data_IF_179861682550
#
_entry.id   IF_179861682550
#
_cell.length_a   1.000
_cell.length_b   1.000
_cell.length_c   1.000
_cell.angle_alpha   90.00
_cell.angle_beta   90.00
_cell.angle_gamma   90.00
#
_symmetry.space_group_name_H-M   'P 1'
#
loop_
_entity.id
_entity.type
_entity.pdbx_description
1 polymer ?
#
# COMPACT_ATOMS: atom_id res chain seq x y z
N UNK A 1 -12.14 -45.91 -1.05
CA UNK A 1 -11.62 -47.19 -1.66
C UNK A 1 -10.78 -48.13 -1.24
N UNK A 2 -9.57 -47.75 -0.65
CA UNK A 2 -8.37 -48.33 -0.21
C UNK A 2 -9.04 -48.76 1.56
N UNK A 3 -9.32 -47.95 2.42
CA UNK A 3 -9.85 -48.31 3.39
C UNK A 3 -10.72 -49.38 3.10
N UNK A 4 -11.98 -49.18 2.31
CA UNK A 4 -13.20 -50.00 1.78
C UNK A 4 -12.56 -51.55 1.74
N UNK A 5 -12.01 -51.65 1.02
CA UNK A 5 -10.64 -53.16 1.27
C UNK A 5 -9.93 -53.36 2.18
N UNK A 6 -9.72 -52.56 3.22
CA UNK A 6 -8.60 -52.98 4.05
C UNK A 6 -10.00 -53.26 5.19
N UNK A 7 -11.09 -52.68 5.23
CA UNK A 7 -11.96 -53.32 6.23
C UNK A 7 -12.68 -54.38 5.73
N UNK A 8 -13.08 -54.42 4.51
CA UNK A 8 -13.57 -55.87 4.13
C UNK A 8 -12.55 -57.20 4.29
N UNK A 9 -11.46 -56.84 3.94
CA UNK A 9 -10.30 -58.10 4.38
C UNK A 9 -10.12 -58.53 6.14
N UNK A 10 -10.49 -57.72 6.76
CA UNK A 10 -10.82 -58.00 8.21
C UNK A 10 -11.88 -58.30 8.94
N UNK A 11 -13.00 -58.43 8.05
CA UNK A 11 -14.08 -58.86 8.23
C UNK A 11 -14.30 -60.32 8.58
N UNK A 12 -13.44 -61.04 7.78
CA UNK A 12 -13.23 -62.67 8.20
C UNK A 12 -12.69 -62.87 9.55
N UNK A 13 -12.41 -62.00 10.66
CA UNK A 13 -11.70 -62.51 11.31
C UNK A 13 -12.14 -61.23 13.10
N UNK A 14 -13.58 -60.53 12.71
CA UNK A 14 -14.33 -59.80 13.83
C UNK A 14 -15.74 -60.89 13.48
N UNK A 15 -15.91 -60.44 14.61
CA UNK A 15 -17.23 -60.85 15.12
C UNK A 15 -18.26 -59.65 14.37
N UNK A 16 -19.88 -60.25 13.70
CA UNK A 16 -20.50 -59.43 13.12
C UNK A 16 -21.27 -58.16 14.25
N UNK A 17 -21.18 -58.87 15.14
CA UNK A 17 -21.53 -57.60 16.18
C UNK A 17 -20.36 -56.41 16.51
N UNK A 18 -19.02 -56.75 16.63
CA UNK A 18 -17.98 -55.87 16.77
C UNK A 18 -17.89 -54.74 15.74
N UNK A 19 -18.32 -55.63 14.33
CA UNK A 19 -17.71 -54.98 13.11
C UNK A 19 -18.91 -53.71 13.41
N UNK A 20 -20.11 -53.94 13.26
CA UNK A 20 -21.29 -53.18 13.45
C UNK A 20 -21.23 -51.71 14.58
N UNK A 21 -20.65 -52.34 15.61
CA UNK A 21 -20.04 -50.94 16.78
C UNK A 21 -19.25 -50.54 16.29
N UNK A 22 -18.50 -51.24 15.74
CA UNK A 22 -16.87 -50.22 15.08
C UNK A 22 -17.21 -49.12 13.86
N UNK A 23 -18.04 -49.70 12.97
CA UNK A 23 -18.77 -49.17 11.93
C UNK A 23 -19.37 -47.47 12.59
N UNK A 24 -20.41 -47.80 13.47
CA UNK A 24 -21.30 -46.56 14.12
C UNK A 24 -20.00 -45.88 14.44
N UNK A 25 -18.90 -46.31 15.37
CA UNK A 25 -17.99 -45.36 16.15
C UNK A 25 -17.54 -44.15 14.81
N UNK A 26 -16.73 -45.01 13.70
CA UNK A 26 -16.14 -44.41 12.96
C UNK A 26 -17.34 -44.02 11.83
N UNK A 27 -18.81 -43.75 11.66
CA UNK A 27 -19.31 -42.96 11.16
C UNK A 27 -19.60 -41.77 12.06
N UNK A 28 -19.78 -42.19 13.53
CA UNK A 28 -19.64 -41.15 14.22
C UNK A 28 -18.36 -39.59 14.03
N UNK A 29 -17.61 -40.54 14.59
CA UNK A 29 -16.23 -39.54 14.21
C UNK A 29 -16.45 -39.05 13.11
N UNK A 30 -16.53 -39.28 12.16
CA UNK A 30 -16.69 -38.73 10.62
C UNK A 30 -17.96 -37.79 10.72
N UNK A 31 -18.86 -38.07 11.25
CA UNK A 31 -19.89 -36.66 11.42
C UNK A 31 -19.05 -35.66 12.37
N UNK A 32 -18.34 -36.01 12.77
CA UNK A 32 -18.11 -34.73 14.06
C UNK A 32 -16.76 -34.21 13.13
N UNK A 33 -15.94 -34.55 12.46
CA UNK A 33 -15.33 -34.19 11.66
C UNK A 33 -16.12 -33.33 10.86
N UNK A 34 -16.85 -33.62 10.22
CA UNK A 34 -17.48 -32.85 9.29
C UNK A 34 -18.38 -31.53 9.80
N UNK A 35 -19.24 -31.20 11.06
CA UNK A 35 -18.89 -30.26 11.85
C UNK A 35 -18.03 -29.44 12.15
N UNK A 36 -16.73 -29.95 12.38
CA UNK A 36 -15.85 -29.25 13.24
C UNK A 36 -15.07 -28.40 12.06
N UNK A 37 -15.04 -28.95 10.55
CA UNK A 37 -14.98 -28.10 9.54
C UNK A 37 -15.55 -26.72 8.87
N UNK A 38 -16.36 -26.82 9.36
CA UNK A 38 -16.90 -25.56 9.14
C UNK A 38 -17.28 -24.22 9.98
N UNK A 39 -15.62 -24.31 10.43
CA UNK A 39 -15.61 -22.79 11.14
C UNK A 39 -15.99 -21.89 9.79
N UNK A 40 -16.90 -21.40 9.47
CA UNK A 40 -17.30 -19.84 8.83
C UNK A 40 -16.34 -19.14 9.60
N UNK A 41 -15.58 -18.68 9.02
CA UNK A 41 -14.74 -17.68 9.64
C UNK A 41 -15.67 -16.22 8.91
N UNK A 42 -16.58 -15.75 10.32
CA UNK A 42 -17.55 -14.86 9.80
C UNK A 42 -16.59 -13.91 9.57
N UNK A 43 -16.96 -12.90 8.36
CA UNK A 43 -15.89 -11.99 7.66
C UNK A 43 -16.36 -10.71 8.83
N UNK A 44 -15.07 -10.55 9.65
CA UNK A 44 -15.50 -8.95 10.75
C UNK A 44 -16.43 -8.25 10.42
N UNK A 45 -17.41 -7.94 10.64
CA UNK A 45 -18.52 -6.66 10.38
C UNK A 45 -17.78 -5.20 10.82
N UNK A 46 -18.83 -4.24 10.89
CA UNK A 46 -18.01 -2.86 11.14
C UNK A 46 -18.37 -2.89 12.81
N UNK A 47 -19.25 -3.40 13.73
CA UNK A 47 -19.45 -3.27 14.67
C UNK A 47 -18.53 -4.32 15.30
N UNK A 48 -18.14 -5.20 14.85
CA UNK A 48 -17.10 -6.16 15.90
C UNK A 48 -15.75 -5.49 15.83
N UNK A 49 -15.36 -4.76 14.49
CA UNK A 49 -14.31 -4.71 14.05
C UNK A 49 -13.96 -3.08 15.10
N UNK A 50 -15.41 -1.84 15.44
CA UNK A 50 -14.89 -1.18 16.03
C UNK A 50 -14.51 -1.27 16.86
N UNK A 51 -15.09 -2.45 17.73
CA UNK A 51 -14.55 -2.74 18.98
C UNK A 51 -13.80 -3.78 19.99
N UNK A 52 -12.68 -3.34 18.46
CA UNK A 52 -11.42 -3.94 17.92
C UNK A 52 -10.39 -2.70 17.63
N UNK A 53 -10.76 -2.05 17.51
CA UNK A 53 -10.22 -0.87 16.78
C UNK A 53 -9.75 -0.74 15.65
N UNK A 54 -10.62 -1.57 14.54
CA UNK A 54 -10.00 -2.00 13.48
C UNK A 54 -10.69 -1.23 12.45
N UNK A 55 -10.12 -0.77 11.24
CA UNK A 55 -10.66 0.38 10.11
C UNK A 55 -10.97 -1.54 8.91
N UNK A 56 -12.04 -1.45 8.91
CA UNK A 56 -13.13 -2.05 7.38
C UNK A 56 -12.45 -1.18 6.06
N UNK A 57 -11.88 -1.14 5.02
CA UNK A 57 -11.73 -0.03 4.30
C UNK A 57 -11.70 -0.63 2.99
N UNK A 58 -13.41 0.08 1.94
CA UNK A 58 -13.34 -0.33 0.78
C UNK A 58 -12.23 0.03 0.03
N UNK A 59 -11.07 -0.64 -0.71
CA UNK A 59 -9.90 -0.23 -1.05
C UNK A 59 -9.97 -0.14 -2.80
N UNK A 60 -11.35 -0.13 -2.94
CA UNK A 60 -11.25 -0.86 -4.71
C UNK A 60 -10.21 -1.94 -4.84
N UNK A 61 -9.89 -1.95 -6.28
CA UNK A 61 -9.18 -3.32 -6.66
C UNK A 61 -8.26 -3.82 -5.76
N UNK A 62 -7.69 -4.58 -6.14
CA UNK A 62 -6.50 -5.73 -5.87
C UNK A 62 -5.20 -4.62 -5.97
N UNK A 63 -3.96 -4.51 -5.27
CA UNK A 63 -2.72 -3.68 -5.40
C UNK A 63 -2.08 -4.38 -6.79
N UNK A 64 -1.22 -4.01 -7.29
CA UNK A 64 -0.27 -4.43 -8.30
C UNK A 64 1.12 -5.02 -7.35
N UNK A 65 1.23 -4.17 -6.36
CA UNK A 65 2.08 -4.68 -5.49
C UNK A 65 2.28 -3.65 -4.74
N UNK A 66 3.02 -3.59 -3.47
CA UNK A 66 3.20 -2.56 -2.31
C UNK A 66 4.93 -2.04 -2.11
N UNK A 67 5.87 -2.06 -3.27
CA UNK A 67 6.84 -1.16 -3.64
C UNK A 67 6.42 0.10 -3.47
N UNK A 68 6.91 1.21 -2.61
CA UNK A 68 6.86 2.09 -3.09
C UNK A 68 7.54 2.92 -3.99
N UNK A 69 8.87 2.74 -4.59
CA UNK A 69 9.30 2.96 -5.92
C UNK A 69 8.74 2.43 -7.39
N UNK A 70 7.79 1.39 -7.36
CA UNK A 70 7.73 0.81 -8.29
C UNK A 70 6.17 0.96 -8.74
N UNK A 71 5.32 1.09 -7.88
CA UNK A 71 3.91 0.97 -8.45
C UNK A 71 3.47 2.65 -8.34
N UNK A 72 2.13 2.71 -8.92
CA UNK A 72 1.66 4.30 -9.63
C UNK A 72 -0.08 4.44 -8.83
N UNK A 73 -0.16 3.72 -8.43
CA UNK A 73 -2.34 3.58 -8.15
C UNK A 73 -2.19 3.94 -6.87
N UNK A 74 -3.63 4.40 -7.16
CA UNK A 74 -4.45 5.09 -5.58
C UNK A 74 -4.62 3.60 -4.44
N UNK A 75 -4.95 2.81 -5.08
CA UNK A 75 -5.28 1.43 -4.21
C UNK A 75 -3.86 1.06 -4.05
N UNK A 76 -2.81 1.09 -4.25
CA UNK A 76 -1.81 1.36 -3.61
C UNK A 76 -1.22 1.97 -2.39
N UNK A 77 -1.14 3.86 -3.08
CA UNK A 77 -1.00 4.98 -2.28
C UNK A 77 -1.66 4.87 -1.03
N UNK A 78 -2.96 3.99 -0.56
CA UNK A 78 -3.76 4.00 0.68
C UNK A 78 -3.24 2.86 1.09
N UNK A 79 -2.53 1.69 1.23
CA UNK A 79 -1.91 1.18 2.22
C UNK A 79 -0.14 1.46 2.28
N UNK A 80 0.29 1.67 1.34
CA UNK A 80 1.80 2.29 0.90
C UNK A 80 2.06 3.49 2.20
N UNK A 81 0.72 4.34 2.51
CA UNK A 81 0.75 5.45 3.41
C UNK A 81 0.53 5.17 5.03
N UNK A 82 -0.15 3.71 4.87
CA UNK A 82 -0.19 3.13 6.36
C UNK A 82 0.65 2.45 6.35
N UNK A 83 1.90 1.96 5.92
CA UNK A 83 2.82 0.82 6.07
C UNK A 83 4.42 1.97 5.80
N UNK A 84 4.79 2.67 5.32
CA UNK A 84 5.06 4.05 5.31
C UNK A 84 5.69 5.18 5.64
N UNK A 85 6.35 5.94 5.76
CA UNK A 85 6.28 7.74 6.56
C UNK A 85 7.82 8.19 5.70
N UNK A 86 7.19 9.17 4.71
CA UNK A 86 7.99 10.06 4.51
C UNK A 86 8.80 11.20 5.20
N UNK A 87 10.20 11.97 4.68
CA UNK A 87 10.83 13.07 5.29
C UNK A 87 9.18 14.22 5.83
N UNK A 88 8.64 14.42 4.88
CA UNK A 88 7.15 15.38 5.11
C UNK A 88 6.23 14.28 4.83
N UNK A 89 5.18 15.09 5.26
CA UNK A 89 3.82 14.17 5.51
C UNK A 89 2.42 15.22 5.15
N UNK A 90 1.75 15.29 3.93
CA UNK A 90 0.67 16.24 3.74
C UNK A 90 -0.46 15.63 5.30
N UNK A 91 -1.34 17.35 5.53
CA UNK A 91 -1.66 17.60 6.69
C UNK A 91 -2.94 17.01 6.79
N UNK A 92 -3.14 16.32 7.42
CA UNK A 92 -4.75 15.13 7.18
C UNK A 92 -5.40 16.72 7.63
N UNK A 93 -5.91 17.67 8.09
CA UNK A 93 -6.59 18.63 8.07
C UNK A 93 -7.00 19.72 7.37
N UNK A 94 -6.15 19.48 6.16
CA UNK A 94 -6.21 20.30 5.07
C UNK A 94 -4.95 20.61 3.90
N UNK A 95 -4.70 21.72 3.33
CA UNK A 95 -3.67 22.28 2.72
C UNK A 95 -2.10 22.12 3.41
N UNK A 96 -1.08 21.54 2.90
CA UNK A 96 0.22 22.00 3.08
C UNK A 96 0.65 20.70 3.58
N UNK A 97 1.79 20.36 4.07
CA UNK A 97 2.59 19.67 5.10
C UNK A 97 2.61 19.64 6.16
N UNK A 98 3.43 18.41 6.87
CA UNK A 98 3.40 18.46 8.26
C UNK A 98 4.94 17.53 8.64
N UNK A 99 5.67 17.84 9.49
CA UNK A 99 6.32 16.75 9.84
C UNK A 99 6.51 15.07 9.85
N UNK A 100 6.72 14.33 9.09
CA UNK A 100 7.03 13.11 9.34
C UNK A 100 8.09 12.22 9.53
N UNK A 101 8.98 11.87 9.32
CA UNK A 101 10.12 11.08 9.91
C UNK A 101 11.13 12.39 10.17
N UNK A 102 11.39 12.81 9.39
CA UNK A 102 11.97 14.54 9.86
C UNK A 102 11.14 15.33 10.31
N UNK A 103 11.87 15.64 11.89
CA UNK A 103 11.22 16.71 12.89
C UNK A 103 11.07 17.87 12.28
N UNK A 104 11.80 18.43 11.85
CA UNK A 104 12.56 19.74 11.14
C UNK A 104 13.01 19.92 9.59
N UNK A 105 13.02 21.06 9.51
CA UNK A 105 14.17 21.19 8.28
C UNK A 105 14.43 22.62 8.07
N UNK A 106 15.72 23.30 7.54
CA UNK A 106 16.02 24.58 7.28
C UNK A 106 16.33 24.85 5.96
N UNK A 107 15.89 25.65 5.40
CA UNK A 107 16.17 25.98 3.90
C UNK A 107 17.15 27.24 3.76
N UNK A 108 18.57 27.03 2.93
CA UNK A 108 19.32 28.17 3.09
C UNK A 108 18.61 29.38 2.18
N UNK A 109 19.19 30.20 2.52
CA UNK A 109 18.44 31.91 1.99
C UNK A 109 18.63 31.66 0.21
N UNK A 110 18.88 30.73 -0.29
CA UNK A 110 19.37 31.02 -1.71
C UNK A 110 18.30 29.97 -2.27
N UNK A 111 17.29 29.35 -0.90
CA UNK A 111 16.11 28.16 -0.76
C UNK A 111 16.71 27.26 -1.98
N UNK A 112 18.40 26.73 -2.28
CA UNK A 112 18.54 25.46 -3.46
C UNK A 112 19.27 24.78 -1.96
N UNK A 113 19.19 24.49 -0.39
CA UNK A 113 20.33 23.75 0.17
C UNK A 113 18.76 23.42 1.20
N UNK A 114 18.46 22.18 1.55
CA UNK A 114 17.51 21.94 2.80
C UNK A 114 17.95 21.08 3.28
N UNK A 115 18.65 21.63 5.12
CA UNK A 115 18.51 20.41 6.17
C UNK A 115 17.74 19.69 6.44
N UNK A 116 17.81 18.48 6.63
CA UNK A 116 16.36 17.90 7.52
C UNK A 116 17.01 17.06 8.68
N UNK A 117 16.24 17.60 10.03
CA UNK A 117 16.57 17.03 10.45
C UNK A 117 15.70 15.76 11.01
N UNK A 118 15.83 14.32 11.05
CA UNK A 118 15.39 13.02 10.99
C UNK A 118 15.33 12.85 12.99
N UNK A 119 13.98 12.31 12.94
CA UNK A 119 13.68 11.62 14.46
C UNK A 119 14.60 11.34 14.77
N UNK A 120 15.74 11.33 16.43
CA UNK A 120 16.02 10.32 16.98
C UNK A 120 15.30 9.01 17.19
N UNK A 121 14.12 9.72 18.01
CA UNK A 121 13.03 8.15 18.18
C UNK A 121 12.87 7.50 16.59
N UNK A 122 12.76 7.70 15.62
CA UNK A 122 12.14 7.10 14.25
C UNK A 122 12.75 5.48 13.72
N UNK A 123 12.38 4.76 13.89
CA UNK A 123 13.22 3.46 14.02
C UNK A 123 12.01 2.86 12.73
N UNK A 124 13.08 1.85 12.12
CA UNK A 124 12.19 0.60 11.74
C UNK A 124 11.21 -0.28 12.38
N UNK A 125 10.40 -1.06 12.02
CA UNK A 125 9.43 -1.99 12.68
C UNK A 125 10.32 -3.24 13.04
N UNK A 126 11.47 -3.41 12.78
CA UNK A 126 12.43 -4.23 13.24
C UNK A 126 12.75 -3.68 14.18
N UNK A 127 12.67 -2.61 14.35
CA UNK A 127 13.87 -1.80 15.63
C UNK A 127 15.24 -1.17 15.24
N UNK A 128 15.92 -1.50 14.38
CA UNK A 128 16.96 -0.62 13.49
C UNK A 128 16.57 0.71 13.16
N UNK A 129 17.64 1.43 13.92
CA UNK A 129 17.46 2.82 13.82
C UNK A 129 17.15 3.28 12.22
N UNK A 130 15.84 4.51 11.71
CA UNK A 130 15.56 5.37 10.98
C UNK A 130 17.26 6.24 10.61
N UNK A 131 17.59 6.47 9.76
CA UNK A 131 19.06 7.42 9.53
C UNK A 131 18.93 8.04 8.12
N UNK A 132 19.65 8.80 8.10
CA UNK A 132 19.83 9.68 6.76
C UNK A 132 20.13 8.74 5.18
N UNK A 133 21.19 7.95 5.55
CA UNK A 133 21.42 6.73 4.75
C UNK A 133 20.39 5.97 4.37
N UNK A 134 19.28 5.77 5.08
CA UNK A 134 18.69 5.16 4.78
C UNK A 134 17.58 6.07 3.34
N UNK A 135 17.21 7.15 3.50
CA UNK A 135 16.78 8.01 2.66
C UNK A 135 17.86 8.09 1.57
N UNK A 136 19.27 8.28 1.55
CA UNK A 136 19.94 8.39 0.25
C UNK A 136 19.64 7.22 -0.27
N UNK A 137 19.93 5.59 0.11
CA UNK A 137 19.96 4.56 0.08
C UNK A 137 18.62 4.60 -1.39
N UNK A 138 17.64 5.38 -0.67
CA UNK A 138 16.16 5.05 -1.08
C UNK A 138 15.88 5.88 -2.29
N UNK A 139 16.59 7.16 -2.42
CA UNK A 139 16.31 7.71 -3.26
C UNK A 139 17.35 7.34 -4.36
N UNK A 140 18.90 7.23 -4.52
CA UNK A 140 19.44 6.09 -5.08
C UNK A 140 18.46 4.76 -6.14
N UNK A 141 17.81 4.26 -4.95
CA UNK A 141 16.90 2.78 -5.25
C UNK A 141 15.91 3.65 -6.62
N UNK A 142 14.81 4.72 -6.29
CA UNK A 142 14.04 5.08 -7.47
C UNK A 142 14.45 5.71 -8.36
N UNK A 143 15.40 6.48 -8.23
CA UNK A 143 16.04 6.93 -9.58
C UNK A 143 17.71 6.11 -10.21
N UNK A 144 17.57 4.83 -9.99
CA UNK A 144 18.14 3.64 -10.37
C UNK A 144 17.82 3.42 -11.91
N UNK A 145 18.29 3.00 -13.03
CA UNK A 145 17.86 3.13 -14.48
C UNK A 145 17.20 1.75 -14.42
N UNK A 146 17.70 1.04 -13.72
CA UNK A 146 17.39 -0.39 -14.01
C UNK A 146 16.06 -0.69 -12.94
N UNK A 147 16.12 0.02 -12.14
CA UNK A 147 14.82 -0.12 -11.32
C UNK A 147 13.46 -0.26 -12.14
N UNK A 148 13.44 0.53 -13.21
CA UNK A 148 12.34 1.26 -13.90
C UNK A 148 11.09 1.83 -13.52
N UNK A 149 11.58 2.88 -12.21
CA UNK A 149 10.25 3.63 -11.60
C UNK A 149 10.00 4.35 -12.75
N UNK A 150 8.02 4.75 -12.02
CA UNK A 150 7.59 5.40 -13.47
C UNK A 150 7.64 6.70 -12.37
N UNK A 151 7.87 7.16 -11.25
CA UNK A 151 7.88 8.32 -10.49
C UNK A 151 8.99 8.92 -10.32
N UNK A 152 10.77 8.50 -10.62
CA UNK A 152 11.94 9.21 -10.53
C UNK A 152 11.66 10.51 -10.74
N UNK A 153 10.98 11.38 -11.78
CA UNK A 153 10.60 13.18 -11.93
C UNK A 153 9.99 13.59 -10.26
N UNK A 154 9.91 13.13 -9.23
CA UNK A 154 9.43 13.39 -8.02
C UNK A 154 11.05 13.89 -7.34
N UNK A 155 12.03 13.72 -7.99
CA UNK A 155 13.32 13.69 -7.10
C UNK A 155 14.30 14.82 -8.14
N UNK A 156 13.56 14.88 -9.58
CA UNK A 156 14.23 15.64 -10.36
C UNK A 156 14.50 17.40 -10.12
N UNK A 157 14.22 17.51 -9.01
CA UNK A 157 14.21 19.00 -8.39
C UNK A 157 15.79 18.96 -8.60
N UNK A 158 16.21 17.60 -7.81
CA UNK A 158 17.42 17.40 -6.86
C UNK A 158 18.87 17.58 -7.94
N UNK A 159 19.64 18.45 -7.20
CA UNK A 159 20.53 18.44 -8.21
C UNK A 159 21.26 16.99 -8.77
N UNK A 160 21.36 16.76 -10.32
CA UNK A 160 21.91 15.95 -10.97
C UNK A 160 21.68 14.39 -11.07
N UNK A 161 19.91 14.65 -10.14
CA UNK A 161 18.83 13.62 -10.22
C UNK A 161 18.53 12.97 -11.54
N UNK A 162 18.15 13.79 -11.81
CA UNK A 162 17.12 13.85 -13.66
C UNK A 162 18.61 12.97 -14.36
N UNK A 163 19.71 13.37 -14.40
CA UNK A 163 21.02 13.07 -15.57
C UNK A 163 21.57 11.37 -15.07
N UNK A 164 21.39 11.38 -13.43
CA UNK A 164 21.55 9.54 -12.10
C UNK A 164 20.78 9.44 -13.13
N UNK A 165 19.19 9.14 -13.31
CA UNK A 165 18.21 8.36 -13.53
C UNK A 165 18.25 8.24 -15.15
N UNK A 166 18.88 9.07 -16.18
CA UNK A 166 19.02 9.42 -17.19
C UNK A 166 20.50 8.67 -17.52
N UNK A 167 21.14 7.86 -17.10
CA UNK A 167 22.46 7.25 -17.37
C UNK A 167 23.71 8.35 -17.76
N UNK A 168 23.28 9.74 -17.90
CA UNK A 168 24.66 9.94 -17.78
C UNK A 168 25.45 10.55 -16.59
N UNK A 169 24.84 10.27 -16.02
CA UNK A 169 26.09 10.09 -15.06
C UNK A 169 25.40 9.22 -14.00
N UNK A 170 26.88 8.60 -13.85
CA UNK A 170 27.27 6.97 -12.78
C UNK A 170 26.98 6.83 -11.67
N UNK A 171 28.17 8.00 -11.63
CA UNK A 171 28.34 8.13 -9.85
C UNK A 171 27.33 8.63 -9.27
N UNK A 172 26.07 7.89 -8.29
CA UNK A 172 25.29 8.53 -7.38
C UNK A 172 25.95 9.66 -6.27
N UNK A 173 26.77 9.48 -5.84
CA UNK A 173 27.65 10.61 -5.21
C UNK A 173 27.53 12.24 -5.66
N UNK A 174 27.22 11.87 -6.94
CA UNK A 174 26.83 13.44 -7.81
C UNK A 174 25.76 14.13 -7.62
N UNK A 175 24.85 13.24 -7.08
CA UNK A 175 23.45 13.67 -6.70
C UNK A 175 23.20 14.52 -5.37
N UNK A 176 22.58 15.39 -5.78
CA UNK A 176 22.18 16.85 -4.64
C UNK A 176 21.93 15.97 -2.79
N UNK A 177 21.58 14.68 -2.97
CA UNK A 177 21.27 14.70 -1.42
C UNK A 177 22.63 13.34 -0.49
N UNK A 178 22.94 13.75 0.44
CA UNK A 178 23.69 13.38 1.42
C UNK A 178 23.70 12.90 2.95
N UNK A 179 23.85 12.02 3.43
CA UNK A 179 23.95 12.06 4.86
C UNK A 179 25.14 12.90 5.70
N UNK A 180 25.16 13.93 6.12
CA UNK A 180 26.23 14.47 6.95
C UNK A 180 26.27 14.63 8.14
N UNK A 181 25.04 13.44 8.66
CA UNK A 181 25.41 13.31 10.14
C UNK A 181 24.00 11.54 9.93
N UNK A 182 24.13 10.85 10.99
CA UNK A 182 22.90 9.80 11.45
C UNK A 182 21.62 10.27 10.84
N UNK A 183 21.15 11.37 11.79
CA UNK A 183 20.11 12.09 11.91
C UNK A 183 19.74 13.52 10.82
N UNK A 184 20.48 13.64 10.03
CA UNK A 184 20.65 14.64 9.41
C UNK A 184 20.99 14.47 7.83
N UNK A 185 19.62 14.80 7.02
CA UNK A 185 20.10 14.85 5.83
C UNK A 185 20.02 15.88 4.92
N UNK A 186 21.39 16.17 3.83
CA UNK A 186 21.25 17.69 3.03
C UNK A 186 20.92 17.27 1.60
N UNK A 187 19.87 18.22 1.43
CA UNK A 187 19.12 17.75 -0.05
C UNK A 187 19.78 18.64 -1.33
N UNK A 188 20.28 19.07 -1.80
CA UNK A 188 21.03 20.33 -2.64
C UNK A 188 20.13 20.46 -3.89
N UNK A 189 19.56 21.55 -4.81
CA UNK A 189 18.16 21.37 -5.15
C UNK A 189 18.95 22.20 -6.77
N UNK A 190 18.42 22.20 -7.87
CA UNK A 190 19.01 22.71 -8.85
C UNK A 190 18.74 23.52 -8.99
N UNK A 191 17.27 24.16 -8.76
CA UNK A 191 16.93 25.47 -8.45
C UNK A 191 15.80 25.82 -7.25
N UNK A 192 15.38 26.97 -6.83
CA UNK A 192 14.45 27.26 -6.12
C UNK A 192 13.41 26.63 -6.54
N UNK A 193 12.83 25.37 -5.66
CA UNK A 193 11.68 24.73 -6.39
C UNK A 193 10.79 25.17 -4.57
N UNK A 194 9.74 25.68 -4.61
CA UNK A 194 9.11 25.79 -2.97
C UNK A 194 8.20 24.87 -3.39
N UNK A 195 7.64 24.00 -4.08
CA UNK A 195 6.76 22.76 -4.00
C UNK A 195 7.23 21.54 -3.64
N UNK A 196 8.67 21.50 -3.75
CA UNK A 196 9.54 20.16 -3.22
C UNK A 196 9.36 19.40 -2.12
N UNK A 197 8.82 20.39 -0.77
CA UNK A 197 8.49 19.75 0.16
C UNK A 197 7.60 19.04 0.34
N UNK A 198 5.99 19.63 -0.46
CA UNK A 198 5.02 18.97 -1.30
C UNK A 198 5.55 17.60 -1.77
N UNK A 199 6.34 17.82 -2.31
CA UNK A 199 6.69 16.49 -3.59
C UNK A 199 7.18 15.02 -2.70
N UNK A 200 7.47 15.46 -1.59
CA UNK A 200 8.27 14.79 -0.79
C UNK A 200 7.17 13.67 0.68
N UNK A 201 6.17 14.56 0.38
CA UNK A 201 4.98 13.65 1.09
C UNK A 201 4.08 12.61 0.28
N UNK A 202 4.96 12.72 -1.31
CA UNK A 202 4.22 11.61 -2.04
C UNK A 202 4.95 9.97 -1.93
N UNK A 203 4.57 8.92 -1.85
CA UNK A 203 4.86 7.88 -1.30
C UNK A 203 5.67 7.27 -2.24
N UNK A 204 6.11 7.81 -3.25
CA UNK A 204 7.27 7.34 -3.87
C UNK A 204 9.01 7.79 -3.94
N UNK A 205 8.95 8.76 -2.71
CA UNK A 205 10.21 9.17 -2.15
C UNK A 205 10.04 8.84 -0.31
N UNK A 206 9.70 8.00 -0.30
CA UNK A 206 9.60 7.61 0.97
C UNK A 206 10.84 6.12 1.19
N UNK A 207 11.30 6.50 1.89
CA UNK A 207 12.15 5.58 2.15
C UNK A 207 11.98 4.07 2.44
N UNK A 208 13.12 3.38 2.17
CA UNK A 208 12.94 1.72 2.11
C UNK A 208 14.13 1.14 3.20
N UNK A 209 13.89 -0.05 3.45
CA UNK A 209 14.84 -0.50 4.44
C UNK A 209 16.09 -0.94 3.89
N UNK A 210 16.68 -0.68 3.44
CA UNK A 210 18.07 -1.23 2.64
C UNK A 210 18.14 -2.78 3.34
N UNK A 211 18.90 -3.00 3.73
CA UNK A 211 19.33 -4.36 4.33
C UNK A 211 18.07 -5.23 3.55
N UNK A 212 16.86 -5.17 4.08
CA UNK A 212 15.73 -5.83 3.24
C UNK A 212 15.75 -6.01 1.69
N UNK A 213 16.05 -4.98 1.31
CA UNK A 213 16.43 -4.71 -0.26
C UNK A 213 17.34 -5.42 -0.95
N UNK A 214 18.47 -5.47 -0.14
CA UNK A 214 19.87 -6.05 -0.06
C UNK A 214 19.79 -7.48 -0.08
N UNK A 215 18.87 -8.34 0.61
CA UNK A 215 18.68 -9.54 1.41
C UNK A 215 17.60 -10.07 -0.07
N UNK A 216 17.00 -9.25 -0.55
CA UNK A 216 16.14 -10.13 -1.55
C UNK A 216 16.05 -9.72 -3.10
N UNK A 217 17.53 -9.30 -3.09
CA UNK A 217 18.39 -9.04 -4.98
C UNK A 217 18.34 -7.63 -5.36
N UNK A 218 18.52 -6.90 -4.04
CA UNK A 218 19.34 -5.41 -4.38
C UNK A 218 18.41 -4.75 -5.00
N UNK A 219 19.30 -3.27 -5.36
CA UNK A 219 18.39 -1.94 -5.43
C UNK A 219 17.74 -1.95 -6.65
N UNK A 220 17.60 -2.66 -7.77
CA UNK A 220 16.90 -2.84 -9.27
C UNK A 220 16.35 -4.12 -9.40
N UNK A 221 16.29 -5.00 -8.29
CA UNK A 221 15.44 -6.11 -8.61
C UNK A 221 13.65 -5.59 -8.34
N UNK A 222 13.01 -5.81 -9.27
CA UNK A 222 11.82 -5.64 -9.64
C UNK A 222 10.88 -6.73 -8.71
N UNK A 223 10.97 -8.03 -9.22
CA UNK A 223 10.20 -9.38 -8.92
C UNK A 223 10.44 -9.93 -6.84
N UNK A 224 10.92 -9.00 -6.57
CA UNK A 224 11.64 -9.05 -5.09
C UNK A 224 9.95 -9.45 -4.39
N UNK A 225 10.50 -10.55 -3.05
CA UNK A 225 9.72 -11.05 -2.34
C UNK A 225 9.94 -9.86 -0.90
N UNK A 226 10.47 -9.04 -1.16
CA UNK A 226 10.19 -7.94 0.17
C UNK A 226 9.37 -7.33 0.47
N UNK A 227 8.03 -7.08 -0.39
CA UNK A 227 7.28 -6.59 0.08
C UNK A 227 5.47 -7.42 0.30
N UNK A 228 6.43 -9.11 1.02
CA UNK A 228 5.64 -9.78 1.33
C UNK A 228 5.16 -9.65 2.96
N UNK A 229 3.80 -9.63 3.43
CA UNK A 229 4.13 -9.64 4.92
C UNK A 229 5.51 -9.89 6.07
N UNK A 230 5.78 -11.71 5.57
CA UNK A 230 7.21 -11.86 6.39
C UNK A 230 8.58 -11.39 6.32
N UNK A 231 8.41 -10.52 4.91
CA UNK A 231 9.92 -9.70 4.80
C UNK A 231 9.54 -8.27 5.01
N UNK A 232 8.44 -7.92 4.82
CA UNK A 232 8.28 -6.23 4.32
C UNK A 232 8.82 -5.68 6.12
N UNK A 233 9.90 -4.46 6.51
CA UNK A 233 10.49 -3.89 7.49
C UNK A 233 9.57 -2.13 6.56
N UNK A 234 9.18 -1.78 7.43
CA UNK A 234 8.52 -0.57 6.97
C UNK A 234 8.51 0.55 8.37
N UNK A 235 8.42 1.68 8.42
CA UNK A 235 9.19 2.64 9.15
C UNK A 235 7.26 3.58 9.42
N UNK A 236 6.01 2.96 8.93
CA UNK A 236 5.46 4.08 9.39
C UNK A 236 4.53 3.39 10.59
N UNK A 237 3.17 3.65 10.62
CA UNK A 237 2.02 3.76 11.79
C UNK A 237 1.83 2.11 11.89
N UNK A 238 1.95 1.77 11.05
CA UNK A 238 1.11 0.15 10.55
C UNK A 238 2.38 -0.88 9.97
N UNK A 239 1.94 -1.60 10.29
CA UNK A 239 2.56 -3.25 9.47
C UNK A 239 1.77 -4.17 8.86
N UNK A 240 2.83 -4.98 8.11
CA UNK A 240 1.93 -5.82 6.77
C UNK A 240 1.57 -6.95 7.64
N UNK A 241 0.79 -7.63 8.11
CA UNK A 241 0.35 -8.31 8.96
C UNK A 241 0.07 -9.73 7.83
N UNK A 242 -1.16 -9.60 6.59
CA UNK A 242 -1.79 -10.37 5.95
C UNK A 242 -1.95 -9.58 4.80
N UNK A 243 -1.26 -10.79 3.56
CA UNK A 243 -1.81 -10.41 2.33
C UNK A 243 -2.37 -11.57 1.97
N UNK A 244 -3.89 -11.67 1.58
CA UNK A 244 -4.28 -12.58 1.05
C UNK A 244 -5.68 -12.45 -0.48
N UNK A 245 -4.58 -12.39 -1.51
CA UNK A 245 -4.73 -12.05 -3.06
C UNK A 245 -6.01 -12.08 -3.17
N UNK A 246 -6.85 -10.98 -3.59
CA UNK A 246 -8.37 -10.64 -3.84
C UNK A 246 -8.96 -10.96 -2.52
N UNK A 247 -8.96 -11.13 -1.32
CA UNK A 247 -9.27 -11.08 0.13
C UNK A 247 -9.76 -10.11 0.53
N UNK A 248 -8.43 -9.75 1.40
CA UNK A 248 -7.70 -9.06 1.92
C UNK A 248 -6.61 -8.47 2.78
N UNK A 249 -5.96 -7.41 2.72
CA UNK A 249 -4.75 -6.72 3.16
C UNK A 249 -4.96 -6.03 4.30
N UNK A 250 -4.17 -7.55 5.33
CA UNK A 250 -4.50 -6.77 7.03
C UNK A 250 -2.89 -5.86 7.59
N UNK A 251 -2.98 -4.38 8.04
CA UNK A 251 -2.52 -3.86 8.96
C UNK A 251 -2.69 -3.80 9.99
N UNK A 252 -1.57 -4.43 10.97
CA UNK A 252 -1.70 -3.67 12.45
C UNK A 252 -0.80 -2.62 13.66
N UNK A 253 -1.20 -2.06 14.18
CA UNK A 253 -0.64 -1.08 14.45
C UNK A 253 1.02 -1.42 15.29
N UNK A 254 1.90 -0.17 14.31
CA UNK A 254 3.66 -0.57 14.92
C UNK A 254 3.68 0.25 16.20
N UNK A 255 3.53 -0.83 17.09
CA UNK A 255 4.19 -0.17 18.79
C UNK A 255 5.59 1.09 18.32
N UNK A 256 6.27 0.45 17.54
CA UNK A 256 7.30 0.78 17.43
C UNK A 256 7.34 2.40 16.52
N UNK A 257 6.29 2.67 16.02
CA UNK A 257 6.26 4.14 15.58
C UNK A 257 6.23 5.46 16.78
N UNK A 258 7.37 6.07 15.86
CA UNK A 258 7.46 7.42 16.75
C UNK A 258 6.31 7.66 17.65
N UNK A 259 4.87 7.94 16.73
CA UNK A 259 3.73 8.57 17.23
C UNK A 259 2.90 7.76 17.68
N UNK A 260 3.32 6.40 17.97
CA UNK A 260 2.35 5.15 18.00
C UNK A 260 1.16 5.56 19.47
N UNK A 261 1.74 6.08 20.09
CA UNK A 261 0.67 6.47 21.18
C UNK A 261 -0.56 7.24 21.44
N UNK A 262 -0.42 8.22 20.14
CA UNK A 262 -1.59 8.62 18.94
C UNK A 262 -2.16 8.22 18.32
N UNK A 263 -1.52 6.96 18.45
CA UNK A 263 -2.57 5.95 17.27
C UNK A 263 -3.89 5.72 17.78
N UNK A 264 -4.79 5.67 17.45
CA UNK A 264 -6.14 5.38 18.31
C UNK A 264 -6.68 3.97 17.19
N UNK A 265 -6.12 3.85 15.71
CA UNK A 265 -7.01 2.18 15.62
C UNK A 265 -5.63 1.28 16.16
N UNK A 266 -6.00 -0.30 15.88
CA UNK A 266 -4.97 -1.28 15.76
C UNK A 266 -4.95 -1.80 14.73
N UNK A 267 -5.72 -1.72 13.49
CA UNK A 267 -5.22 -1.95 12.46
C UNK A 267 -6.36 -1.60 11.52
N UNK A 268 -6.11 -1.96 10.43
CA UNK A 268 -6.77 -1.43 8.96
C UNK A 268 -7.20 -2.62 8.18
N UNK A 269 -8.01 -3.43 7.92
CA UNK A 269 -8.23 -4.29 6.70
C UNK A 269 -8.96 -3.36 5.68
N UNK A 270 -7.96 -3.63 4.39
CA UNK A 270 -8.26 -2.85 3.19
C UNK A 270 -9.04 -4.10 2.28
N UNK A 271 -9.97 -4.27 1.71
CA UNK A 271 -11.00 -5.18 1.14
C UNK A 271 -10.85 -4.24 -0.56
N UNK A 272 -10.28 -5.23 -1.20
CA UNK A 272 -10.23 -5.09 -2.22
C UNK A 272 -11.46 -5.97 -3.55
N UNK A 273 -12.50 -4.44 -3.29
CA UNK A 273 -14.22 -4.93 -4.29
C UNK A 273 -14.02 -4.48 -5.24
N UNK A 274 -13.95 -4.43 -6.48
CA UNK A 274 -13.90 -3.62 -7.63
C UNK A 274 -15.21 -3.86 -8.59
N UNK A 275 -15.94 -4.47 -7.78
CA UNK A 275 -17.62 -4.21 -8.48
C UNK A 275 -18.14 -3.19 -7.20
N UNK A 276 -18.80 -2.09 -7.67
CA UNK A 276 -19.30 -1.27 -7.43
C UNK A 276 -20.64 -1.32 -6.54
N UNK A 277 -21.40 -2.65 -7.23
CA UNK A 277 -22.60 -2.84 -6.43
C UNK A 277 -22.20 -4.18 -4.93
N UNK A 278 -21.50 -4.83 -5.60
CA UNK A 278 -20.98 -5.31 -4.27
C UNK A 278 -20.57 -4.47 -3.25
N UNK A 279 -19.78 -3.41 -3.53
CA UNK A 279 -19.07 -2.33 -2.32
C UNK A 279 -20.09 -1.50 -1.83
N UNK A 280 -21.41 -1.30 -2.55
CA UNK A 280 -22.62 -0.45 -2.01
C UNK A 280 -23.11 -2.02 -1.13
N UNK A 281 -23.43 -2.99 -1.22
CA UNK A 281 -23.67 -4.16 -0.61
C UNK A 281 -22.78 -4.14 0.71
N UNK A 282 -21.53 -3.82 0.72
CA UNK A 282 -20.92 -3.99 1.78
C UNK A 282 -21.16 -3.03 2.93
N UNK A 283 -21.08 -2.00 2.40
CA UNK A 283 -21.21 -0.50 2.83
C UNK A 283 -22.47 -0.59 3.74
N UNK A 284 -23.61 -0.85 2.93
CA UNK A 284 -25.48 -1.02 3.29
C UNK A 284 -25.39 -2.04 4.82
N UNK A 285 -24.32 -3.31 4.66
CA UNK A 285 -24.40 -4.27 5.59
C UNK A 285 -23.58 -4.25 6.61
N UNK A 286 -23.06 -3.09 7.10
CA UNK A 286 -22.17 -3.16 7.82
C UNK A 286 -21.06 -3.92 7.66
N UNK A 287 -20.39 -4.00 6.44
CA UNK A 287 -19.31 -5.02 6.35
C UNK A 287 -18.24 -4.21 5.79
N UNK A 288 -18.32 -2.97 5.40
CA UNK A 288 -16.97 -1.96 5.25
C UNK A 288 -17.36 -0.26 6.04
N UNK A 289 -16.08 0.22 6.41
CA UNK A 289 -16.86 1.75 6.93
C UNK A 289 -16.56 2.66 5.84
N UNK A 290 -16.38 2.56 4.82
CA UNK A 290 -16.55 3.53 3.46
C UNK A 290 -17.18 2.54 2.11
N UNK A 291 -17.39 3.94 1.81
CA UNK A 291 -18.00 3.31 0.15
C UNK A 291 -16.65 3.75 -0.63
N UNK A 292 -15.99 3.41 -1.45
CA UNK A 292 -14.75 4.04 -1.96
C UNK A 292 -15.69 4.77 -3.06
N UNK A 293 -16.58 4.46 -3.95
CA UNK A 293 -16.88 4.81 -5.00
C UNK A 293 -18.45 4.80 -5.20
N UNK A 294 -19.10 6.00 -5.02
CA UNK A 294 -20.97 6.13 -4.92
C UNK A 294 -21.18 5.71 -6.91
N UNK A 295 -21.78 5.12 -6.92
CA UNK A 295 -22.76 4.79 -8.51
C UNK A 295 -23.30 6.62 -9.00
N UNK A 296 -23.23 7.29 -9.64
CA UNK A 296 -23.38 8.67 -10.25
C UNK A 296 -25.20 8.70 -9.43
N UNK A 297 -26.23 7.08 -10.15
CA UNK A 297 -27.31 7.49 -10.05
C UNK A 297 -28.36 7.64 -8.63
N UNK A 298 -27.01 7.01 -7.79
CA UNK A 298 -27.63 6.59 -6.36
C UNK A 298 -26.71 7.69 -5.20
N UNK A 299 -26.30 9.10 -6.27
CA UNK A 299 -25.81 9.83 -5.00
C UNK A 299 -27.09 10.63 -4.17
N UNK A 300 -28.14 11.14 -4.97
CA UNK A 300 -29.31 11.73 -4.58
C UNK A 300 -29.76 11.03 -3.32
N UNK A 301 -29.97 9.73 -3.11
CA UNK A 301 -30.06 8.30 -2.63
C UNK A 301 -28.96 8.31 -1.24
N UNK A 302 -28.19 8.67 -1.24
CA UNK A 302 -27.00 8.33 -0.09
C UNK A 302 -27.04 9.83 0.34
N UNK A 303 -27.43 11.19 -0.57
CA UNK A 303 -27.58 12.33 0.48
C UNK A 303 -28.34 12.66 1.57
N UNK A 304 -29.96 11.59 0.64
CA UNK A 304 -31.13 11.41 1.60
C UNK A 304 -31.05 11.05 2.85
N UNK A 305 -30.42 9.75 2.65
CA UNK A 305 -30.27 8.14 3.71
C UNK A 305 -29.20 8.19 5.12
N UNK A 306 -28.30 8.98 4.02
CA UNK A 306 -26.83 9.05 4.71
C UNK A 306 -26.13 10.86 5.09
N UNK A 307 -27.13 11.35 5.46
CA UNK A 307 -26.73 12.85 5.35
C UNK A 307 -25.29 13.16 6.36
N UNK A 308 -25.48 12.49 7.45
CA UNK A 308 -23.95 12.90 8.17
C UNK A 308 -22.88 12.03 7.55
N UNK A 309 -23.08 10.89 7.11
CA UNK A 309 -21.90 10.43 6.08
C UNK A 309 -21.20 10.67 4.98
N UNK A 310 -22.48 11.55 4.17
CA UNK A 310 -22.43 11.42 2.56
C UNK A 310 -21.48 13.15 2.90
N UNK A 311 -20.30 12.88 1.78
CA UNK A 311 -19.22 14.19 2.21
C UNK A 311 -19.11 14.37 0.45
N UNK A 312 -19.53 15.28 0.32
CA UNK A 312 -19.19 16.41 -1.38
C UNK A 312 -18.40 16.86 -1.15
N UNK A 313 -17.09 16.53 -1.69
CA UNK A 313 -15.41 17.32 -1.69
C UNK A 313 -14.93 17.33 -2.92
N UNK A 314 -14.48 18.40 -3.00
CA UNK A 314 -13.91 18.99 -4.38
C UNK A 314 -12.41 18.30 -4.68
N UNK A 315 -12.40 17.38 -5.89
CA UNK A 315 -11.47 16.48 -6.38
C UNK A 315 -10.35 17.34 -7.09
N UNK A 316 -9.69 17.49 -6.83
CA UNK A 316 -8.10 18.08 -7.81
C UNK A 316 -7.54 17.14 -8.71
N UNK A 317 -8.45 16.81 -10.29
CA UNK A 317 -7.92 15.72 -10.69
C UNK A 317 -8.24 16.00 -12.12
N UNK A 318 -7.13 15.24 -13.13
CA UNK A 318 -8.02 15.35 -14.42
C UNK A 318 -7.99 14.06 -15.16
N UNK A 319 -9.21 13.88 -15.60
CA UNK A 319 -9.08 11.93 -16.25
C UNK A 319 -9.27 12.40 -17.78
N UNK A 320 -8.14 11.22 -18.30
CA UNK A 320 -8.01 11.50 -19.19
C UNK A 320 -7.50 10.21 -20.08
N UNK A 321 -7.33 10.39 -21.50
CA UNK A 321 -7.00 8.67 -22.01
C UNK A 321 -5.77 9.00 -22.57
N UNK A 322 -5.13 7.95 -22.35
CA UNK A 322 -3.51 8.04 -22.71
C UNK A 322 -2.96 7.33 -23.90
N UNK A 323 -3.11 8.35 -25.05
CA UNK A 323 -3.21 7.63 -26.49
C UNK A 323 -2.15 7.29 -26.88
N UNK A 324 -1.50 5.87 -27.27
CA UNK A 324 -0.26 5.55 -27.71
C UNK A 324 -0.44 5.89 -29.25
N UNK A 325 0.26 6.82 -29.65
CA UNK A 325 0.69 7.55 -30.96
C UNK A 325 1.12 6.74 -31.99
N UNK A 326 1.94 5.47 -31.22
CA UNK A 326 2.67 4.84 -32.76
C UNK A 326 2.05 3.58 -33.07
N UNK A 327 0.75 3.65 -32.21
CA UNK A 327 0.07 2.35 -32.86
C UNK A 327 -1.34 3.12 -33.91
N UNK A 328 -1.61 2.62 -35.36
CA UNK A 328 -2.54 2.35 -36.05
C UNK A 328 -4.00 2.27 -35.47
N UNK A 329 -4.96 2.99 -35.68
CA UNK A 329 -5.28 4.68 -36.55
C UNK A 329 -5.10 5.54 -35.40
N UNK A 330 -4.25 5.26 -34.40
CA UNK A 330 -4.44 6.70 -33.23
C UNK A 330 -3.37 7.44 -33.68
N UNK A 331 -2.14 6.57 -34.64
CA UNK A 331 -0.97 7.88 -35.02
C UNK A 331 -1.58 8.89 -36.40
N UNK A 332 -2.77 8.45 -36.49
CA UNK A 332 -3.26 10.09 -37.24
C UNK A 332 -3.70 11.03 -36.65
N UNK A 333 -3.35 12.49 -36.70
CA UNK A 333 -4.11 13.08 -35.78
C UNK A 333 -4.98 13.89 -35.58
N UNK A 334 -5.64 13.44 -36.95
CA UNK A 334 -7.35 13.77 -37.38
C UNK A 334 -8.03 12.71 -36.66
N UNK A 335 -7.53 11.40 -36.14
CA UNK A 335 -8.35 10.38 -35.48
C UNK A 335 -8.40 10.91 -33.91
N UNK A 336 -7.26 11.39 -33.48
CA UNK A 336 -7.24 11.48 -32.04
C UNK A 336 -8.03 13.12 -31.67
N UNK A 337 -7.91 13.52 -32.97
CA UNK A 337 -8.96 14.64 -32.44
C UNK A 337 -10.41 14.68 -32.75
N UNK A 338 -10.85 13.74 -33.02
CA UNK A 338 -12.29 12.88 -33.05
C UNK A 338 -12.30 12.61 -31.96
N UNK A 339 -11.53 11.98 -31.48
CA UNK A 339 -11.97 11.24 -30.14
C UNK A 339 -12.01 12.12 -28.86
N UNK A 340 -11.17 12.98 -28.92
CA UNK A 340 -10.99 14.41 -28.00
C UNK A 340 -12.45 15.21 -28.15
N UNK A 341 -12.76 15.16 -29.27
CA UNK A 341 -14.15 15.90 -29.76
C UNK A 341 -15.59 15.38 -29.43
N UNK A 342 -15.33 13.98 -29.46
CA UNK A 342 -16.52 13.03 -28.87
C UNK A 342 -16.73 13.01 -27.84
N UNK A 343 -15.71 13.35 -26.71
CA UNK A 343 -15.28 13.12 -25.19
C UNK A 343 -16.36 14.81 -24.72
N UNK A 344 -15.84 15.71 -25.42
CA UNK A 344 -16.65 16.76 -25.07
C UNK A 344 -17.98 16.93 -25.23
N UNK A 345 -18.48 16.54 -26.22
CA UNK A 345 -19.97 16.14 -26.71
C UNK A 345 -20.63 15.91 -26.23
N UNK A 346 -20.60 14.32 -25.08
CA UNK A 346 -21.22 13.41 -24.89
C UNK A 346 -21.60 13.75 -23.58
#
# INVERSE_FOLDING_TARGET
ELLKRILEKKRRFISPFFYNVLMKKIGLILIIFTIIGCSNQESLDVESANKQGILLLDNGTEPQGLDPHIVTGVTEHKIIIALFEGLTMQNPQGEGIIPGAAESWNISGNGKEILFRIRDDAVWSNGDPLTAEDFVYSWRRILTPALGSKYPDMLYAVKNAEEYNKGLIKNFDQVGVEAIDKKVLKVTLRTKTPFFLKQLAHYATYPVHPKTIEKFGGISNRDSQWTRPANMISNGPFTLTEWSINKVIKVTKNERYWDSDNLKLNGIHFLPIDNESTADRYYRSGKTHNLNIIQTEKISKYQDEFPEEFKLEKYFGTYYYRINTDIFPLNNIKVRKALSLSLIHI
#
